data_IF_337670533855
#
_entry.id   IF_337670533855
#
_cell.length_a   1.000
_cell.length_b   1.000
_cell.length_c   1.000
_cell.angle_alpha   90.00
_cell.angle_beta   90.00
_cell.angle_gamma   90.00
#
_symmetry.space_group_name_H-M   'P 1'
#
loop_
_entity.id
_entity.type
_entity.pdbx_description
1 polymer ?
#
# COMPACT_ATOMS: atom_id res chain seq x y z
N UNK A 1 -6.90 18.98 -13.77
CA UNK A 1 -7.41 19.46 -12.70
C UNK A 1 -8.79 18.42 -12.62
N UNK A 2 -9.93 18.99 -13.71
CA UNK A 2 -11.12 18.76 -13.41
C UNK A 2 -11.44 17.05 -13.62
N UNK A 3 -10.70 16.34 -14.41
CA UNK A 3 -10.19 15.02 -14.40
C UNK A 3 -10.64 13.84 -12.66
N UNK A 4 -9.49 14.88 -12.44
CA UNK A 4 -9.47 14.52 -11.04
C UNK A 4 -10.80 14.81 -10.00
N UNK A 5 -10.92 15.65 -10.00
CA UNK A 5 -12.62 16.41 -9.48
C UNK A 5 -13.72 15.42 -9.75
N UNK A 6 -13.49 14.84 -11.22
CA UNK A 6 -14.98 14.07 -11.37
C UNK A 6 -14.60 12.64 -10.90
N UNK A 7 -13.57 12.30 -10.77
CA UNK A 7 -12.85 11.04 -9.97
C UNK A 7 -13.55 10.88 -8.27
N UNK A 8 -13.19 12.09 -8.13
CA UNK A 8 -13.21 12.33 -6.48
C UNK A 8 -15.15 12.30 -6.04
N UNK A 9 -15.40 12.85 -7.16
CA UNK A 9 -17.66 12.62 -6.70
C UNK A 9 -18.17 11.71 -7.21
N UNK A 10 -17.30 10.38 -7.89
CA UNK A 10 -17.24 8.88 -7.89
C UNK A 10 -17.00 8.28 -6.60
N UNK A 11 -16.63 8.76 -5.94
CA UNK A 11 -15.74 7.81 -4.48
C UNK A 11 -17.10 7.51 -4.12
N UNK A 12 -17.09 6.65 -3.38
CA UNK A 12 -18.05 6.21 -2.22
C UNK A 12 -18.26 6.79 -1.21
N UNK A 13 -16.72 7.17 -0.30
CA UNK A 13 -16.53 8.08 0.73
C UNK A 13 -17.50 9.76 0.06
N UNK A 14 -17.23 10.45 -0.91
CA UNK A 14 -18.11 11.57 -1.17
C UNK A 14 -19.63 11.79 -1.61
N UNK A 15 -20.04 9.89 -2.06
CA UNK A 15 -21.62 9.83 -2.46
C UNK A 15 -21.98 9.55 -0.90
N UNK A 16 -21.39 9.12 0.15
CA UNK A 16 -21.95 9.16 1.56
C UNK A 16 -21.75 10.13 2.17
N UNK A 17 -21.27 11.23 2.23
CA UNK A 17 -20.94 12.31 3.03
C UNK A 17 -20.40 13.48 2.41
N UNK A 18 -21.42 14.17 1.43
CA UNK A 18 -20.68 15.35 0.59
C UNK A 18 -20.06 16.69 0.84
N UNK A 19 -21.15 16.59 1.74
CA UNK A 19 -20.51 17.97 2.51
C UNK A 19 -19.28 17.80 3.93
N UNK A 20 -18.69 17.29 3.91
CA UNK A 20 -17.88 16.44 5.00
C UNK A 20 -16.71 16.96 3.50
N UNK A 21 -16.49 16.26 2.54
CA UNK A 21 -15.63 16.10 1.65
C UNK A 21 -15.09 16.98 1.08
N UNK A 22 -16.08 18.26 0.68
CA UNK A 22 -16.39 19.47 0.67
C UNK A 22 -15.81 20.68 1.69
N UNK A 23 -16.40 21.04 2.52
CA UNK A 23 -15.66 21.14 3.97
C UNK A 23 -13.93 21.69 4.27
N UNK A 24 -13.53 19.64 3.82
CA UNK A 24 -12.56 19.10 3.39
C UNK A 24 -11.74 19.82 2.70
N UNK A 25 -12.26 19.87 1.45
CA UNK A 25 -11.63 20.20 0.31
C UNK A 25 -11.44 22.22 0.82
N UNK A 26 -12.04 22.49 1.09
CA UNK A 26 -11.97 24.41 1.42
C UNK A 26 -11.07 24.18 2.74
N UNK A 27 -11.25 23.44 3.49
CA UNK A 27 -9.98 23.63 4.37
C UNK A 27 -8.36 22.96 3.94
N UNK A 28 -8.80 22.23 3.08
CA UNK A 28 -7.60 21.51 2.73
C UNK A 28 -6.65 23.04 1.48
N UNK A 29 -7.47 23.35 0.88
CA UNK A 29 -6.96 24.45 -0.20
C UNK A 29 -6.24 26.02 1.39
N UNK A 30 -7.13 26.07 2.53
CA UNK A 30 -6.58 27.23 2.89
C UNK A 30 -5.22 26.68 3.40
N UNK A 31 -5.12 25.44 4.00
CA UNK A 31 -3.53 24.66 4.29
C UNK A 31 -2.62 24.58 3.63
N UNK A 32 -2.72 24.64 1.93
CA UNK A 32 -1.91 25.13 0.76
C UNK A 32 -2.08 26.17 0.59
N UNK A 33 -2.63 27.30 0.73
CA UNK A 33 -2.40 28.63 0.72
C UNK A 33 -1.05 29.07 1.93
N UNK A 34 -1.63 28.31 3.14
CA UNK A 34 -0.72 28.53 4.03
C UNK A 34 0.09 28.26 4.59
N UNK A 35 0.49 27.92 3.24
CA UNK A 35 2.04 26.75 3.58
C UNK A 35 2.00 25.63 5.10
N UNK A 36 0.85 25.21 5.53
CA UNK A 36 0.82 24.34 6.77
C UNK A 36 0.51 22.83 6.42
N UNK A 37 1.17 22.32 7.15
CA UNK A 37 1.12 20.67 7.10
C UNK A 37 -0.37 20.31 8.40
N UNK A 38 -1.30 20.07 7.73
CA UNK A 38 -2.28 19.31 8.66
C UNK A 38 -2.07 18.12 9.38
N UNK A 39 -2.63 18.34 10.65
CA UNK A 39 -2.70 16.59 11.02
C UNK A 39 -4.09 16.55 11.72
N UNK A 40 -4.07 15.22 11.61
CA UNK A 40 -5.71 14.81 11.77
C UNK A 40 -6.07 13.47 12.04
N UNK A 41 -6.55 13.43 12.35
CA UNK A 41 -6.74 12.04 12.98
C UNK A 41 -7.22 11.12 12.12
N UNK A 42 -6.93 10.19 11.22
CA UNK A 42 -7.07 8.88 10.26
C UNK A 42 -7.78 7.91 10.82
N UNK A 43 -7.72 7.47 11.58
CA UNK A 43 -8.62 6.25 12.57
C UNK A 43 -8.15 7.27 13.75
N UNK A 44 -9.44 6.21 14.67
CA UNK A 44 -9.46 6.19 16.73
C UNK A 44 -8.20 5.92 16.80
N UNK A 45 -7.19 6.83 17.41
CA UNK A 45 -6.01 6.44 18.00
C UNK A 45 -4.44 6.62 16.89
N UNK A 46 -5.05 7.14 15.79
CA UNK A 46 -3.89 7.26 14.76
C UNK A 46 -3.83 8.26 14.10
N UNK A 47 -2.85 9.45 14.05
CA UNK A 47 -3.28 10.97 13.28
C UNK A 47 -2.25 10.61 12.74
N UNK A 48 -2.66 10.79 11.11
CA UNK A 48 -1.67 11.51 9.94
C UNK A 48 -1.59 12.86 9.96
N UNK A 49 0.16 13.21 9.61
CA UNK A 49 0.39 14.20 8.72
C UNK A 49 0.63 14.34 7.64
N UNK A 50 0.04 15.60 6.65
CA UNK A 50 0.24 15.42 5.42
C UNK A 50 0.61 16.62 4.89
N UNK A 51 2.00 16.66 4.07
CA UNK A 51 2.40 17.82 3.67
C UNK A 51 1.46 18.91 2.48
N UNK A 52 1.47 20.02 2.94
CA UNK A 52 0.58 20.73 2.36
C UNK A 52 0.83 21.35 0.91
N UNK A 53 0.75 19.96 -0.01
CA UNK A 53 1.13 19.86 -1.60
C UNK A 53 0.02 19.56 -2.39
N UNK A 54 -0.27 19.22 -3.59
CA UNK A 54 -1.35 19.09 -4.27
C UNK A 54 -1.29 17.19 -4.92
N UNK A 55 0.20 16.56 -4.40
CA UNK A 55 0.11 15.56 -4.51
C UNK A 55 -1.38 14.57 -4.33
N UNK A 56 -1.66 13.85 -5.03
CA UNK A 56 -2.67 12.56 -4.93
C UNK A 56 -2.68 12.09 -3.87
N UNK A 57 -1.90 11.28 -3.60
CA UNK A 57 -1.77 10.98 -1.77
C UNK A 57 -1.89 12.09 -0.63
N UNK A 58 -1.73 12.84 -0.75
CA UNK A 58 -1.94 13.79 0.42
C UNK A 58 -3.29 14.28 0.42
N UNK A 59 -3.90 14.90 -1.25
CA UNK A 59 -5.10 15.38 -1.22
C UNK A 59 -5.82 14.18 -0.74
N UNK A 60 -6.07 13.24 -1.33
CA UNK A 60 -7.00 11.69 -0.97
C UNK A 60 -6.92 11.36 0.73
N UNK A 61 -6.00 11.31 1.17
CA UNK A 61 -5.49 11.25 2.53
C UNK A 61 -6.09 12.30 3.24
N UNK A 62 -5.97 13.21 3.16
CA UNK A 62 -6.41 14.18 3.55
C UNK A 62 -8.49 14.42 3.77
N UNK A 63 -8.94 14.38 2.32
CA UNK A 63 -10.44 14.53 2.44
C UNK A 63 -11.18 12.81 2.72
N UNK A 64 -10.49 12.34 2.11
CA UNK A 64 -11.41 10.71 2.51
C UNK A 64 -11.31 9.94 3.57
N UNK A 65 -9.63 10.13 4.49
CA UNK A 65 -9.16 9.56 5.80
C UNK A 65 -8.94 8.02 4.96
N UNK A 66 -9.30 7.21 5.75
CA UNK A 66 -9.08 5.81 5.18
C UNK A 66 -10.53 5.13 4.55
N UNK A 67 -11.32 5.82 3.94
CA UNK A 67 -12.13 5.78 2.62
C UNK A 67 -11.45 5.93 1.68
N UNK A 68 -10.07 6.19 1.42
CA UNK A 68 -9.40 6.19 0.21
C UNK A 68 -9.70 4.76 -0.60
N UNK A 69 -9.52 3.71 0.04
CA UNK A 69 -9.21 2.72 -0.68
C UNK A 69 -10.13 1.58 0.72
N UNK A 70 -11.23 0.42 -0.25
CA UNK A 70 -11.72 -0.70 0.07
C UNK A 70 -10.92 -1.09 1.33
N UNK A 71 -9.30 -1.81 1.33
CA UNK A 71 -8.64 -2.41 1.66
C UNK A 71 -8.33 -1.41 2.82
N UNK A 72 -7.80 -0.15 2.97
CA UNK A 72 -7.68 0.12 4.13
C UNK A 72 -8.67 0.38 4.90
N UNK A 73 -10.23 0.74 4.54
CA UNK A 73 -10.94 1.10 5.19
C UNK A 73 -11.57 -0.10 5.67
N UNK A 74 -11.13 -1.40 5.57
CA UNK A 74 -11.71 -2.58 6.32
C UNK A 74 -10.37 -3.65 6.66
N UNK A 75 -9.13 -2.83 6.85
CA UNK A 75 -8.45 -3.61 7.47
C UNK A 75 -7.88 -3.92 8.59
N UNK A 76 -9.27 -4.16 9.76
CA UNK A 76 -9.14 -4.12 11.04
C UNK A 76 -9.47 -5.79 10.64
N UNK A 77 -10.13 -6.09 9.48
CA UNK A 77 -10.98 -7.61 9.39
C UNK A 77 -9.79 -7.99 8.87
N UNK A 78 -8.88 -7.63 8.42
CA UNK A 78 -7.41 -8.78 7.72
C UNK A 78 -6.31 -8.76 9.05
N UNK A 79 -6.41 -7.16 9.58
CA UNK A 79 -5.06 -7.35 10.94
C UNK A 79 -6.13 -7.25 12.37
N UNK A 80 -5.75 -8.46 13.47
CA UNK A 80 -6.21 -9.06 14.17
C UNK A 80 -5.43 -7.97 15.47
N UNK A 81 -6.00 -7.98 16.41
CA UNK A 81 -5.33 -7.69 17.95
C UNK A 81 -4.13 -8.88 18.08
N UNK A 82 -3.02 -8.49 18.12
CA UNK A 82 -1.44 -9.28 18.28
C UNK A 82 -1.42 -9.72 16.92
N UNK A 83 -1.55 -9.71 16.19
CA UNK A 83 -1.08 -9.90 14.46
C UNK A 83 0.38 -9.43 14.34
N UNK A 84 0.97 -10.11 13.38
CA UNK A 84 2.43 -9.33 12.97
C UNK A 84 1.91 -8.62 11.42
N UNK A 85 1.94 -7.33 10.56
CA UNK A 85 1.80 -7.12 9.49
C UNK A 85 2.71 -6.34 9.15
N UNK A 86 2.91 -6.82 7.79
CA UNK A 86 3.93 -5.97 6.72
C UNK A 86 3.59 -5.35 5.83
N UNK A 87 4.20 -4.02 5.52
CA UNK A 87 3.17 -3.15 4.85
C UNK A 87 4.20 -2.55 3.93
N UNK A 88 4.45 -2.84 2.68
CA UNK A 88 5.43 -2.90 1.69
C UNK A 88 4.80 -2.10 0.46
N UNK A 89 6.36 -0.99 0.41
CA UNK A 89 5.42 0.03 -0.15
C UNK A 89 4.95 1.19 0.90
N UNK A 90 5.15 1.42 2.10
CA UNK A 90 4.67 1.94 2.80
C UNK A 90 4.10 3.57 2.93
N UNK A 91 4.89 4.49 2.12
CA UNK A 91 4.98 5.22 1.43
C UNK A 91 4.84 6.78 2.96
N UNK A 92 3.49 6.94 3.07
CA UNK A 92 3.53 8.08 4.10
C UNK A 92 2.77 7.24 5.65
N UNK A 93 2.63 6.46 5.04
CA UNK A 93 2.19 5.16 6.25
C UNK A 93 0.60 4.92 6.74
N UNK A 94 -0.11 5.57 5.23
CA UNK A 94 -1.79 5.20 5.51
C UNK A 94 -2.12 3.91 6.20
N UNK A 95 -2.04 2.31 5.70
CA UNK A 95 -1.60 1.17 6.37
C UNK A 95 -1.18 0.78 7.41
N UNK A 96 0.41 1.45 7.43
CA UNK A 96 1.03 0.97 8.64
C UNK A 96 0.17 1.71 10.23
N UNK A 97 -0.68 3.35 9.89
CA UNK A 97 -1.14 3.71 11.48
C UNK A 97 -2.20 3.48 11.19
N UNK A 98 -2.92 2.92 10.14
CA UNK A 98 -3.74 2.02 10.34
C UNK A 98 -4.06 0.41 11.53
N UNK A 99 -2.85 0.13 11.37
CA UNK A 99 -2.28 -1.11 11.85
C UNK A 99 -1.95 -1.45 13.22
N UNK A 100 -1.22 -0.20 13.79
CA UNK A 100 -0.12 0.03 14.59
C UNK A 100 -1.26 -0.10 15.80
N UNK A 101 -1.99 0.32 16.09
CA UNK A 101 -2.90 0.71 17.07
C UNK A 101 -3.69 -0.75 17.60
N UNK A 102 -3.32 -2.20 16.64
CA UNK A 102 -4.36 -2.79 16.90
C UNK A 102 -3.22 -4.61 17.02
N UNK A 103 -2.12 -4.13 15.92
CA UNK A 103 -1.18 -5.14 15.75
C UNK A 103 -0.16 -4.99 17.09
N UNK A 104 0.55 -6.58 16.92
CA UNK A 104 1.31 -6.57 18.21
C UNK A 104 2.87 -6.12 17.72
N UNK A 105 2.93 -5.72 16.07
CA UNK A 105 4.10 -5.62 15.36
C UNK A 105 3.52 -5.03 13.91
N UNK A 106 4.23 -3.88 13.42
CA UNK A 106 4.03 -3.22 12.09
C UNK A 106 5.42 -3.59 11.64
N UNK A 107 5.58 -3.74 10.47
CA UNK A 107 7.01 -3.74 9.50
C UNK A 107 6.74 -3.25 8.62
N UNK A 108 7.21 -1.72 8.52
CA UNK A 108 6.70 -1.06 7.24
C UNK A 108 8.48 -0.88 6.41
N UNK A 109 7.94 -0.65 5.29
CA UNK A 109 9.10 -0.96 4.20
C UNK A 109 8.79 0.10 3.50
N UNK A 110 9.96 1.01 2.98
CA UNK A 110 9.83 2.35 1.81
C UNK A 110 11.07 2.18 1.89
N UNK A 111 11.55 2.48 0.80
CA UNK A 111 12.82 2.29 0.24
C UNK A 111 13.05 4.21 -0.12
N UNK A 112 12.14 4.80 -0.83
CA UNK A 112 12.25 6.45 -0.93
C UNK A 112 12.35 7.01 0.37
N UNK A 113 13.71 8.14 0.05
CA UNK A 113 13.65 8.76 1.22
C UNK A 113 12.99 9.80 1.84
N UNK A 114 12.23 10.38 0.79
CA UNK A 114 11.19 11.58 1.03
C UNK A 114 9.73 11.10 1.68
N UNK A 115 9.46 9.86 1.16
CA UNK A 115 8.18 9.07 1.95
C UNK A 115 8.89 8.48 3.08
N UNK A 116 9.53 8.15 3.20
CA UNK A 116 10.08 7.41 4.25
C UNK A 116 10.40 8.13 5.86
N UNK A 117 10.58 9.30 5.29
CA UNK A 117 11.05 10.47 6.19
C UNK A 117 10.04 11.18 7.17
N UNK A 118 8.58 11.16 5.84
CA UNK A 118 7.35 11.32 6.18
C UNK A 118 6.68 10.18 7.08
N UNK A 119 6.53 9.30 7.18
CA UNK A 119 6.28 7.98 7.64
C UNK A 119 7.03 7.87 8.83
N UNK A 120 8.24 8.22 8.74
CA UNK A 120 9.08 7.96 10.32
C UNK A 120 8.46 9.15 11.64
N UNK A 121 7.90 10.54 10.79
CA UNK A 121 7.45 11.62 11.26
C UNK A 121 5.94 11.14 11.77
N UNK A 122 5.18 10.57 10.93
CA UNK A 122 3.97 9.90 11.67
C UNK A 122 3.80 9.03 12.40
N UNK A 123 4.88 7.86 12.47
CA UNK A 123 4.68 6.83 13.60
C UNK A 123 5.21 7.63 14.68
N UNK A 124 6.10 8.72 14.83
CA UNK A 124 7.10 9.57 15.92
C UNK A 124 5.18 10.17 16.26
N UNK A 125 4.83 11.18 15.64
CA UNK A 125 3.40 11.68 16.09
C UNK A 125 2.37 11.35 16.30
N UNK A 126 2.57 9.56 16.46
CA UNK A 126 1.90 8.44 17.50
C UNK A 126 1.94 8.02 18.44
N UNK A 127 3.43 8.16 18.71
CA UNK A 127 4.38 7.40 19.51
C UNK A 127 4.16 6.04 19.65
N UNK A 128 3.89 5.77 18.47
CA UNK A 128 3.92 3.60 18.25
C UNK A 128 5.02 2.94 18.32
N UNK A 129 5.47 2.16 19.35
CA UNK A 129 6.90 1.85 19.59
C UNK A 129 6.64 0.00 18.77
N UNK A 130 5.64 -0.29 18.37
CA UNK A 130 5.94 -1.61 17.73
C UNK A 130 5.58 -1.22 16.06
N UNK A 131 6.08 -0.32 15.46
CA UNK A 131 6.66 -0.07 14.01
C UNK A 131 8.11 -0.59 13.76
N UNK A 132 8.42 -1.10 13.00
CA UNK A 132 9.74 -1.60 12.46
C UNK A 132 9.87 -0.36 11.14
N UNK A 133 10.88 0.40 10.83
CA UNK A 133 11.00 1.11 9.70
C UNK A 133 12.08 0.09 9.12
N UNK A 134 12.30 -0.06 7.65
CA UNK A 134 12.81 -1.02 6.68
C UNK A 134 12.99 0.02 5.42
N UNK A 135 14.79 0.83 5.52
CA UNK A 135 15.17 1.92 4.62
C UNK A 135 15.22 0.93 3.12
N UNK A 136 14.50 -0.22 2.67
CA UNK A 136 14.99 -1.23 1.44
C UNK A 136 13.92 -1.20 0.63
N UNK A 137 13.94 -1.33 -0.43
CA UNK A 137 12.65 -2.39 -1.21
C UNK A 137 12.72 -3.81 -1.12
N UNK A 138 11.81 -4.43 -1.56
CA UNK A 138 11.63 -6.04 -1.56
C UNK A 138 11.58 -6.22 -2.93
N UNK A 139 12.48 -7.18 -3.32
CA UNK A 139 12.51 -7.66 -4.40
C UNK A 139 13.01 -9.55 -4.50
N UNK A 140 12.88 -10.44 -5.89
CA UNK A 140 13.03 -11.56 -5.46
C UNK A 140 14.92 -11.81 -5.20
N UNK A 141 15.85 -10.90 -4.92
CA UNK A 141 17.07 -11.27 -4.45
C UNK A 141 17.24 -9.83 -4.35
N UNK A 142 18.33 -10.13 -2.87
CA UNK A 142 19.07 -8.94 -2.75
C UNK A 142 20.82 -8.37 -3.40
N UNK A 143 20.31 -6.93 -3.55
CA UNK A 143 21.10 -6.26 -4.28
C UNK A 143 21.05 -4.42 -3.88
N UNK A 144 20.83 -3.98 -5.31
CA UNK A 144 20.88 -2.37 -5.13
C UNK A 144 20.31 -1.96 -6.18
N UNK A 145 19.21 -1.32 -6.67
CA UNK A 145 18.76 -1.05 -8.03
C UNK A 145 18.46 1.06 -8.06
N UNK A 146 18.00 1.21 -8.73
CA UNK A 146 17.54 2.67 -9.10
C UNK A 146 15.74 2.48 -8.86
N UNK A 147 15.24 3.44 -7.77
CA UNK A 147 13.93 3.43 -7.69
C UNK A 147 13.98 5.05 -8.82
N UNK A 148 12.58 4.74 -9.07
CA UNK A 148 12.55 5.46 -10.66
C UNK A 148 11.06 6.77 -9.81
N UNK A 149 11.40 8.16 -9.62
CA UNK A 149 9.95 8.85 -9.33
C UNK A 149 9.32 8.82 -10.76
N UNK A 150 8.00 8.32 -10.51
CA UNK A 150 7.25 8.37 -11.75
C UNK A 150 6.53 9.92 -11.99
N UNK A 151 7.05 10.51 -12.77
CA UNK A 151 6.29 11.70 -12.89
C UNK A 151 5.26 11.84 -13.85
N UNK A 152 4.64 10.76 -14.88
CA UNK A 152 3.79 10.42 -15.63
C UNK A 152 2.57 9.60 -14.57
N UNK A 153 2.89 9.00 -13.32
CA UNK A 153 1.80 8.50 -12.57
C UNK A 153 1.34 9.73 -11.81
N UNK A 154 -0.11 9.27 -11.51
CA UNK A 154 -0.80 10.82 -11.14
C UNK A 154 -0.38 11.32 -9.83
N UNK A 155 0.67 10.34 -9.16
CA UNK A 155 1.09 10.65 -7.68
C UNK A 155 2.94 10.63 -8.27
N UNK A 156 3.61 12.17 -7.83
CA UNK A 156 4.52 12.02 -8.04
C UNK A 156 5.22 11.48 -6.67
N UNK A 157 5.02 11.13 -5.51
CA UNK A 157 5.38 9.80 -4.65
C UNK A 157 5.06 8.27 -5.16
N UNK A 158 4.68 8.18 -5.81
CA UNK A 158 4.40 6.88 -6.76
C UNK A 158 6.03 6.56 -6.76
N UNK A 159 6.88 5.96 -6.58
CA UNK A 159 8.25 5.49 -6.54
C UNK A 159 8.14 3.88 -7.13
N UNK A 160 8.84 3.58 -8.25
CA UNK A 160 8.74 1.82 -8.97
C UNK A 160 10.24 1.77 -9.09
N UNK A 161 10.22 0.58 -9.16
CA UNK A 161 11.61 -0.13 -9.59
C UNK A 161 11.29 -0.53 -11.20
N UNK A 162 10.29 -0.12 -11.82
CA UNK A 162 9.79 -0.22 -12.92
C UNK A 162 10.20 0.56 -13.42
N UNK A 163 11.53 1.50 -14.64
CA UNK A 163 10.99 2.29 -15.57
C UNK A 163 10.37 2.46 -16.28
N UNK A 164 9.70 3.48 -16.54
CA UNK A 164 8.31 4.17 -17.57
C UNK A 164 8.64 4.35 -18.49
N UNK A 165 10.40 3.94 -19.10
CA UNK A 165 10.99 4.77 -19.58
C UNK A 165 11.30 6.90 -20.13
N UNK A 166 10.82 7.26 -19.32
CA UNK A 166 10.94 8.66 -19.45
C UNK A 166 12.16 9.30 -18.14
N UNK A 167 12.66 10.25 -18.52
CA UNK A 167 13.70 10.46 -17.93
C UNK A 167 13.34 11.51 -16.33
N UNK A 168 13.06 10.51 -15.42
CA UNK A 168 12.75 10.51 -13.79
C UNK A 168 13.88 10.54 -13.28
N UNK A 169 14.13 11.52 -12.45
CA UNK A 169 14.78 11.61 -10.81
C UNK A 169 14.64 10.12 -10.38
N UNK A 170 16.55 9.63 -10.09
CA UNK A 170 16.39 8.22 -9.63
C UNK A 170 17.15 8.19 -8.45
N UNK A 171 16.80 7.41 -7.39
CA UNK A 171 17.35 7.09 -5.99
C UNK A 171 17.80 6.07 -5.96
N UNK A 172 19.35 5.58 -5.64
CA UNK A 172 19.81 4.31 -5.53
C UNK A 172 19.31 3.43 -4.23
N UNK A 173 18.91 2.34 -4.08
CA UNK A 173 18.63 1.76 -3.22
C UNK A 173 18.30 0.18 -2.99
N UNK A 174 18.97 -0.02 -1.58
CA UNK A 174 18.91 -1.18 -1.16
C UNK A 174 18.06 -2.76 -1.53
N UNK A 175 18.01 -3.43 -2.17
CA UNK A 175 17.00 -4.64 -2.07
C UNK A 175 17.38 -5.68 -1.08
N UNK A 176 16.06 -5.84 -0.47
CA UNK A 176 16.45 -7.15 0.04
C UNK A 176 15.05 -8.52 -0.43
N UNK A 177 15.36 -9.49 -0.02
CA UNK A 177 13.72 -10.33 -0.21
C UNK A 177 12.88 -10.48 1.27
N UNK A 178 11.36 -10.86 1.37
CA UNK A 178 10.39 -10.64 2.25
C UNK A 178 11.32 -11.88 3.54
N UNK A 179 11.64 -13.15 2.71
CA UNK A 179 12.11 -13.98 3.39
C UNK A 179 13.48 -13.54 3.89
N UNK A 180 14.19 -12.45 3.42
CA UNK A 180 15.70 -12.38 4.80
C UNK A 180 15.35 -11.59 5.45
N UNK A 181 14.33 -10.58 5.33
CA UNK A 181 13.79 -9.49 6.20
C UNK A 181 13.10 -10.40 7.23
N UNK A 182 12.00 -11.02 7.14
CA UNK A 182 11.45 -11.86 8.19
C UNK A 182 12.36 -13.01 9.18
N UNK A 183 13.44 -13.23 8.69
CA UNK A 183 14.60 -13.87 8.97
C UNK A 183 15.48 -13.14 9.88
N UNK A 184 15.78 -12.09 9.54
CA UNK A 184 16.49 -10.34 10.30
C UNK A 184 15.95 -9.92 11.33
N UNK A 185 14.89 -9.79 11.47
CA UNK A 185 13.71 -9.05 12.29
C UNK A 185 13.75 -10.07 13.35
N UNK A 186 13.60 -11.66 13.12
CA UNK A 186 13.25 -12.21 13.65
C UNK A 186 11.65 -12.29 14.56
N UNK A 187 11.07 -12.37 13.12
CA UNK A 187 9.86 -12.49 13.05
C UNK A 187 9.04 -13.97 13.81
N UNK A 188 8.16 -14.23 14.46
CA UNK A 188 8.02 -15.49 15.03
C UNK A 188 6.59 -15.87 14.46
N UNK A 189 6.20 -14.73 13.80
CA UNK A 189 5.18 -15.01 12.41
C UNK A 189 4.80 -13.91 11.57
N UNK A 190 3.74 -14.02 10.73
CA UNK A 190 3.41 -13.01 9.59
C UNK A 190 1.98 -13.75 9.42
N UNK A 191 1.06 -12.39 9.51
CA UNK A 191 -0.34 -12.76 9.28
C UNK A 191 -1.26 -12.15 8.39
N UNK A 192 -0.58 -10.75 8.28
CA UNK A 192 -1.29 -10.09 6.82
C UNK A 192 0.11 -8.96 6.25
N UNK A 193 -0.20 -9.29 4.68
CA UNK A 193 1.24 -8.51 4.22
C UNK A 193 0.32 -7.58 3.00
N UNK A 194 0.74 -5.95 2.79
CA UNK A 194 0.12 -5.50 1.95
C UNK A 194 1.10 -5.07 1.12
N UNK A 195 0.90 -5.33 0.07
CA UNK A 195 2.29 -5.06 -0.85
C UNK A 195 1.43 -4.25 -1.85
N UNK A 196 2.11 -2.90 -2.36
CA UNK A 196 1.74 -1.90 -2.85
C UNK A 196 3.52 -1.34 -3.70
N UNK A 197 3.97 -1.60 -4.98
CA UNK A 197 5.10 -1.34 -5.35
C UNK A 197 5.10 -0.82 -6.72
N UNK A 198 3.90 -0.51 -7.37
CA UNK A 198 3.53 0.04 -8.49
C UNK A 198 4.52 -0.77 -9.47
N UNK A 199 3.84 -1.88 -9.63
CA UNK A 199 4.82 -2.82 -10.57
C UNK A 199 5.12 -4.02 -10.41
N UNK A 200 6.54 -3.47 -9.21
CA UNK A 200 6.35 -5.01 -8.75
C UNK A 200 6.61 -6.10 -7.70
N UNK A 201 5.00 -6.27 -7.67
CA UNK A 201 4.50 -7.31 -6.21
C UNK A 201 4.79 -8.58 -7.04
N UNK A 202 5.41 -8.91 -8.54
CA UNK A 202 5.74 -10.43 -8.82
C UNK A 202 6.98 -10.77 -8.05
N UNK A 203 7.97 -9.97 -7.82
CA UNK A 203 9.29 -9.92 -7.78
C UNK A 203 9.39 -9.94 -5.98
N UNK A 204 8.18 -8.86 -5.12
CA UNK A 204 8.25 -9.35 -3.85
C UNK A 204 7.63 -10.86 -3.59
N UNK A 205 6.64 -11.44 -4.14
CA UNK A 205 6.22 -12.21 -3.58
C UNK A 205 7.40 -13.96 -4.21
N UNK A 206 8.03 -13.10 -5.27
CA UNK A 206 8.97 -14.27 -5.68
C UNK A 206 10.00 -14.65 -4.26
N UNK A 207 10.11 -13.31 -3.90
CA UNK A 207 11.50 -13.40 -2.34
C UNK A 207 10.51 -13.73 -1.38
N UNK A 208 9.20 -14.00 -1.38
CA UNK A 208 8.50 -14.28 0.02
C UNK A 208 8.35 -15.83 -0.17
N UNK A 209 8.89 -16.73 -0.80
CA UNK A 209 8.23 -18.25 -0.64
C UNK A 209 8.40 -18.94 0.67
N UNK A 210 9.55 -19.11 1.90
CA UNK A 210 9.57 -19.23 2.72
C UNK A 210 8.51 -18.93 3.96
N UNK A 211 8.35 -16.95 3.50
CA UNK A 211 7.32 -17.22 4.45
C UNK A 211 5.90 -17.19 4.32
N UNK A 212 5.46 -17.30 3.13
CA UNK A 212 4.54 -17.77 2.68
C UNK A 212 4.03 -19.09 3.07
N UNK A 213 4.73 -20.31 2.66
CA UNK A 213 4.63 -21.28 2.94
C UNK A 213 4.44 -21.43 4.71
N UNK A 214 5.55 -20.92 5.06
CA UNK A 214 5.70 -21.26 6.01
C UNK A 214 4.39 -20.84 7.13
N UNK A 215 3.82 -19.37 7.09
CA UNK A 215 2.75 -18.74 8.13
C UNK A 215 1.41 -18.57 7.33
N UNK A 216 1.21 -18.83 5.68
CA UNK A 216 0.28 -18.51 5.12
C UNK A 216 -0.79 -17.36 5.54
N UNK A 217 0.50 -16.04 5.39
CA UNK A 217 -0.37 -14.91 5.71
C UNK A 217 -1.37 -14.26 4.42
N UNK A 218 -2.97 -13.33 5.29
CA UNK A 218 -3.43 -12.89 3.81
C UNK A 218 -2.63 -11.79 3.81
N UNK A 219 -2.57 -11.85 2.34
CA UNK A 219 -1.79 -11.39 0.89
C UNK A 219 -2.87 -10.11 0.28
N UNK A 220 -2.60 -8.96 0.73
CA UNK A 220 -3.30 -7.65 -0.14
C UNK A 220 -2.39 -7.34 -1.18
N UNK A 221 -2.44 -7.21 -2.31
CA UNK A 221 -1.57 -6.79 -3.54
C UNK A 221 -2.38 -6.03 -4.64
N UNK A 222 -1.87 -4.97 -5.01
CA UNK A 222 -2.40 -4.31 -6.30
C UNK A 222 -1.73 -5.08 -7.69
N UNK A 223 -3.14 -5.21 -8.60
CA UNK A 223 -2.88 -5.93 -10.02
C UNK A 223 -2.73 -4.88 -10.86
N UNK A 224 -1.55 -3.92 -11.18
CA UNK A 224 -1.24 -3.09 -12.02
C UNK A 224 -1.38 -3.45 -13.54
N UNK A 225 -2.04 -4.16 -14.39
CA UNK A 225 -1.91 -4.33 -15.93
C UNK A 225 -1.88 -3.63 -16.42
N UNK A 226 -2.43 -2.27 -16.37
CA UNK A 226 -1.96 -1.70 -17.66
C UNK A 226 -0.42 -0.95 -17.53
N UNK A 227 -0.10 -0.92 -16.29
CA UNK A 227 1.50 -0.46 -16.21
C UNK A 227 2.48 -1.24 -16.41
N UNK A 228 2.21 -2.35 -16.17
CA UNK A 228 3.09 -3.28 -16.34
C UNK A 228 3.18 -4.05 -17.63
N UNK A 229 2.01 -3.67 -18.97
CA UNK A 229 2.00 -4.33 -19.54
C UNK A 229 2.80 -2.90 -21.01
N UNK A 230 2.85 -1.77 -19.94
CA UNK A 230 3.84 -0.60 -20.77
C UNK A 230 5.00 -0.63 -20.45
N UNK A 231 5.23 -1.43 -19.22
CA UNK A 231 6.72 -1.44 -18.64
C UNK A 231 7.14 -3.18 -19.81
N UNK A 232 6.49 -3.39 -20.04
CA UNK A 232 6.46 -5.32 -20.42
C UNK A 232 6.96 -5.81 -19.74
N UNK A 233 6.47 -5.79 -18.68
CA UNK A 233 6.43 -6.68 -17.59
C UNK A 233 5.50 -7.62 -17.17
N UNK A 234 5.57 -8.76 -16.35
CA UNK A 234 4.79 -9.86 -16.35
C UNK A 234 3.40 -9.55 -15.21
N UNK A 235 2.33 -8.80 -16.07
CA UNK A 235 1.00 -8.80 -14.74
C UNK A 235 0.81 -9.71 -14.63
N UNK A 236 0.67 -10.82 -14.48
CA UNK A 236 0.65 -12.04 -14.21
C UNK A 236 1.54 -12.92 -12.79
N UNK A 237 2.69 -12.45 -12.96
CA UNK A 237 3.83 -13.54 -12.12
C UNK A 237 2.98 -12.99 -10.39
N UNK A 238 2.55 -12.16 -9.91
CA UNK A 238 2.13 -12.14 -8.55
C UNK A 238 1.05 -13.23 -8.54
N UNK A 239 0.30 -12.98 -9.05
CA UNK A 239 -1.11 -13.92 -9.08
C UNK A 239 -0.49 -15.68 -9.40
N UNK A 240 -0.25 -15.38 -10.45
CA UNK A 240 0.72 -17.24 -10.68
C UNK A 240 1.56 -17.46 -9.25
N UNK A 241 2.04 -17.17 -8.71
CA UNK A 241 3.40 -17.20 -7.83
C UNK A 241 2.43 -17.95 -7.01
N UNK A 242 1.16 -17.01 -6.37
CA UNK A 242 0.46 -17.37 -5.00
C UNK A 242 -0.84 -18.24 -5.10
N UNK A 243 -1.19 -18.32 -6.75
CA UNK A 243 -1.75 -19.87 -7.05
C UNK A 243 -1.30 -20.85 -6.92
N UNK A 244 -0.12 -20.83 -7.17
CA UNK A 244 0.79 -22.01 -7.02
C UNK A 244 1.21 -22.39 -5.48
N UNK A 245 1.14 -21.54 -4.61
CA UNK A 245 1.12 -22.34 -3.14
C UNK A 245 -0.34 -22.24 -2.18
N UNK A 246 -1.50 -22.23 -2.94
CA UNK A 246 -2.92 -22.76 -3.27
C UNK A 246 -3.76 -21.81 -2.28
N UNK A 247 -3.16 -20.42 -2.65
CA UNK A 247 -4.14 -18.91 -2.37
C UNK A 247 -5.44 -19.28 -3.12
N UNK A 248 -6.31 -18.71 -2.46
CA UNK A 248 -7.35 -18.27 -3.42
C UNK A 248 -7.48 -16.60 -3.58
N UNK A 249 -8.07 -16.37 -4.71
CA UNK A 249 -8.44 -15.05 -4.89
C UNK A 249 -9.47 -14.00 -4.55
N UNK A 250 -9.82 -12.82 -4.10
CA UNK A 250 -11.03 -12.15 -3.96
C UNK A 250 -10.58 -10.91 -4.33
N UNK A 251 -11.95 -9.77 -4.67
CA UNK A 251 -11.96 -8.37 -4.58
C UNK A 251 -12.52 -8.09 -3.07
N UNK A 252 -12.11 -7.24 -2.62
CA UNK A 252 -13.05 -6.65 -1.37
C UNK A 252 -13.70 -5.56 -2.29
N UNK A 253 -15.23 -5.76 -1.73
CA UNK A 253 -16.12 -4.36 -1.88
C UNK A 253 -16.46 -3.45 -1.09
N UNK A 254 -17.44 -2.33 -1.42
CA UNK A 254 -17.03 -0.87 -0.95
C UNK A 254 -18.31 -1.44 0.38
N UNK A 255 -18.70 -2.51 0.78
CA UNK A 255 -19.18 -2.92 1.99
C UNK A 255 -18.74 -3.39 2.43
N UNK A 256 -17.16 -3.88 2.52
CA UNK A 256 -16.23 -5.36 3.24
C UNK A 256 -16.94 -6.52 2.71
N UNK A 257 -17.78 -6.34 1.78
CA UNK A 257 -17.56 -8.24 1.68
C UNK A 257 -16.38 -8.59 0.84
N UNK A 258 -16.19 -10.12 0.72
CA UNK A 258 -14.67 -10.65 0.15
C UNK A 258 -15.97 -11.20 -1.07
N UNK A 259 -15.87 -11.09 -2.46
CA UNK A 259 -16.27 -11.61 -3.35
C UNK A 259 -15.19 -12.75 -4.64
N UNK A 260 -15.04 -13.68 -4.55
CA UNK A 260 -14.24 -14.56 -4.90
C UNK A 260 -14.09 -14.06 -6.33
N UNK A 261 -12.80 -14.33 -6.83
CA UNK A 261 -12.30 -13.88 -8.15
C UNK A 261 -11.84 -15.18 -8.79
N UNK A 262 -12.55 -15.83 -9.87
CA UNK A 262 -12.09 -16.79 -10.59
C UNK A 262 -11.52 -16.93 -11.54
N UNK A 263 -11.00 -15.63 -12.15
CA UNK A 263 -10.33 -15.35 -13.13
C UNK A 263 -9.00 -14.05 -12.67
N UNK A 264 -8.02 -14.17 -13.43
CA UNK A 264 -6.98 -12.90 -12.83
C UNK A 264 -7.96 -11.69 -13.74
N UNK A 265 -7.64 -10.87 -12.97
CA UNK A 265 -8.37 -9.39 -13.17
C UNK A 265 -7.31 -8.68 -14.21
N UNK A 266 -8.02 -7.84 -15.44
CA UNK A 266 -6.94 -7.14 -16.83
C UNK A 266 -6.64 -5.86 -16.44
N UNK A 267 -7.54 -4.96 -15.41
CA UNK A 267 -7.96 -3.83 -15.02
C UNK A 267 -6.79 -3.71 -13.82
N UNK A 268 -6.80 -2.95 -13.23
CA UNK A 268 -5.93 -1.89 -11.96
C UNK A 268 -7.21 -2.24 -11.15
N UNK A 269 -6.53 -3.26 -10.39
CA UNK A 269 -7.59 -3.16 -8.55
C UNK A 269 -6.32 -3.71 -7.90
N UNK A 270 -7.32 -3.39 -6.34
CA UNK A 270 -6.17 -4.33 -5.47
C UNK A 270 -7.31 -5.66 -5.03
N UNK A 271 -6.22 -6.88 -4.98
CA UNK A 271 -6.50 -8.32 -4.79
C UNK A 271 -6.09 -8.88 -3.45
N UNK A 272 -6.98 -9.66 -2.56
CA UNK A 272 -6.94 -10.35 -1.21
C UNK A 272 -6.55 -11.53 -1.45
N UNK A 273 -5.61 -11.99 -1.40
CA UNK A 273 -5.57 -13.38 -1.57
C UNK A 273 -5.17 -14.19 -0.27
N UNK A 274 -6.10 -15.18 -0.03
CA UNK A 274 -6.11 -16.33 1.10
C UNK A 274 -5.93 -17.67 1.23
N UNK A 275 -5.07 -18.00 1.85
CA UNK A 275 -4.34 -19.98 1.86
C UNK A 275 -5.41 -20.21 2.54
N UNK A 276 -5.85 -21.60 1.39
CA UNK A 276 -6.70 -22.26 1.71
C UNK A 276 -7.96 -21.90 1.32
N UNK A 277 -8.42 -21.00 0.79
CA UNK A 277 -9.58 -20.16 0.20
C UNK A 277 -10.05 -20.87 -1.17
N UNK A 278 -10.70 -22.40 -0.76
CA UNK A 278 -11.04 -23.22 -1.80
C UNK A 278 -12.25 -22.25 -3.05
N UNK A 279 -11.84 -22.00 -4.11
CA UNK A 279 -12.12 -21.89 -5.09
C UNK A 279 -11.09 -22.31 -6.08
N UNK A 280 -11.85 -23.83 -6.21
CA UNK A 280 -10.98 -24.95 -7.37
C UNK A 280 -10.82 -23.41 -8.59
N UNK A 281 -9.58 -23.64 -9.47
CA UNK A 281 -9.41 -23.04 -10.39
C UNK A 281 -9.66 -24.06 -12.16
N UNK A 282 -10.71 -24.01 -12.51
CA UNK A 282 -10.93 -24.72 -13.71
C UNK A 282 -10.22 -23.98 -14.68
#
# INVERSE_FOLDING_TARGET
MLRRVAKLLHEPAFRRAPLTVIGRGVSWAINVALRRSPVFELVPGARLRVPSDMRFTSVTAYLLRDAVEPELNYLQDFVRPGDVFIDVGANIGLFTLKAAPRAARVVAVEPGEEARRQLDANVALNGFTNVALVPKALSDAPGRAALFHNPLGHDPQAFSLISDGTDSETETVELTTLDLLVRELGLPRVDCIKIDVEGAEGQVIAGAGETLAAYHPTVIFEMNCPTLMKARGDASAAWNALAAQGYGFYRLSDDGALEPLTTRPTEFMNVVARHGGGVALH
#
